data_IF_691996626942
#
_entry.id   IF_691996626942
#
_cell.length_a   1.000
_cell.length_b   1.000
_cell.length_c   1.000
_cell.angle_alpha   90.00
_cell.angle_beta   90.00
_cell.angle_gamma   90.00
#
_symmetry.space_group_name_H-M   'P 1'
#
loop_
_entity.id
_entity.type
_entity.pdbx_description
1 polymer ?
#
# COMPACT_ATOMS: atom_id res chain seq x y z
N UNK A 1 16.47 10.62 6.30
CA UNK A 1 16.28 10.32 5.11
C UNK A 1 15.02 11.04 3.90
N UNK A 2 15.97 11.69 3.10
CA UNK A 2 15.20 12.63 1.86
C UNK A 2 14.47 11.91 1.16
N UNK A 3 13.55 12.25 0.28
CA UNK A 3 12.63 11.51 -0.93
C UNK A 3 13.25 11.83 -1.99
N UNK A 4 13.77 11.22 -3.10
CA UNK A 4 14.16 12.04 -4.53
C UNK A 4 12.94 12.50 -4.87
N UNK A 5 13.22 13.21 -5.76
CA UNK A 5 12.35 13.32 -6.84
C UNK A 5 11.16 12.33 -7.36
N UNK A 6 12.18 11.28 -7.96
CA UNK A 6 11.75 10.10 -8.28
C UNK A 6 10.45 9.78 -7.51
N UNK A 7 10.88 9.48 -6.09
CA UNK A 7 9.82 9.15 -4.55
C UNK A 7 8.48 10.10 -4.79
N UNK A 8 8.76 10.72 -5.03
CA UNK A 8 7.86 11.68 -5.43
C UNK A 8 6.60 12.00 -5.66
N UNK A 9 7.23 11.74 -7.06
CA UNK A 9 6.25 11.29 -8.50
C UNK A 9 5.33 10.04 -8.08
N UNK A 10 6.11 8.95 -7.56
CA UNK A 10 6.01 7.70 -7.72
C UNK A 10 4.99 7.54 -6.45
N UNK A 11 4.89 8.04 -5.27
CA UNK A 11 3.97 8.19 -4.35
C UNK A 11 2.83 8.58 -4.46
N UNK A 12 3.27 10.15 -5.30
CA UNK A 12 1.49 10.47 -6.05
C UNK A 12 0.83 9.84 -6.65
N UNK A 13 1.31 9.00 -7.19
CA UNK A 13 1.02 8.19 -8.49
C UNK A 13 0.57 7.26 -7.91
N UNK A 14 0.46 6.39 -7.03
CA UNK A 14 0.16 5.40 -6.02
C UNK A 14 -0.61 6.15 -5.90
N UNK A 15 -1.09 7.15 -4.58
CA UNK A 15 -1.55 7.65 -3.73
C UNK A 15 -2.92 8.15 -4.55
N UNK A 16 -3.15 8.43 -5.88
CA UNK A 16 -4.13 8.95 -6.54
C UNK A 16 -4.63 8.51 -7.50
N UNK A 17 -3.87 7.26 -7.93
CA UNK A 17 -4.52 5.85 -8.80
C UNK A 17 -4.07 6.85 -9.81
N UNK A 18 -3.10 8.09 -10.31
CA UNK A 18 -2.93 8.42 -11.44
C UNK A 18 -1.36 7.40 -11.84
N UNK A 19 -1.40 7.54 -13.63
CA UNK A 19 -0.27 7.32 -14.34
C UNK A 19 0.52 8.51 -14.77
N UNK A 20 2.27 8.25 -14.70
CA UNK A 20 2.97 9.39 -15.39
C UNK A 20 2.42 10.21 -16.57
N UNK A 21 1.47 9.49 -17.59
CA UNK A 21 0.96 10.13 -18.66
C UNK A 21 -0.69 10.86 -18.39
N UNK A 22 -1.25 10.52 -17.32
CA UNK A 22 -2.55 11.30 -16.78
C UNK A 22 -1.80 12.40 -15.94
N UNK A 23 -0.92 12.08 -14.92
CA UNK A 23 -0.57 13.85 -14.45
C UNK A 23 0.36 14.34 -15.66
N UNK A 24 1.29 13.72 -17.14
CA UNK A 24 1.35 14.99 -17.94
C UNK A 24 -0.05 15.69 -18.36
N UNK A 25 -0.96 14.91 -19.10
CA UNK A 25 -2.31 15.42 -19.19
C UNK A 25 -2.74 16.01 -18.25
N UNK A 26 -3.37 16.13 -17.21
CA UNK A 26 -3.70 16.91 -15.93
C UNK A 26 -3.24 18.13 -15.95
N UNK A 27 -1.64 18.35 -15.97
CA UNK A 27 -0.97 19.48 -15.46
C UNK A 27 -0.19 20.20 -16.90
N UNK A 28 -0.50 19.94 -18.10
CA UNK A 28 0.18 20.14 -18.92
C UNK A 28 2.00 20.02 -19.43
N UNK A 29 2.24 19.25 -18.57
CA UNK A 29 3.61 18.96 -18.60
C UNK A 29 3.92 18.30 -19.23
N UNK A 30 4.94 17.83 -20.35
CA UNK A 30 5.56 16.99 -21.33
C UNK A 30 6.14 15.76 -20.53
N UNK A 31 5.93 14.37 -21.22
CA UNK A 31 6.30 13.30 -20.33
C UNK A 31 8.27 13.48 -20.44
N UNK A 32 8.60 13.97 -21.40
CA UNK A 32 10.23 14.14 -21.04
C UNK A 32 10.66 15.18 -20.24
N UNK A 33 9.63 16.03 -19.62
CA UNK A 33 10.11 16.88 -18.67
C UNK A 33 9.63 15.94 -17.38
N UNK A 34 9.10 15.45 -16.94
CA UNK A 34 8.78 14.33 -15.36
C UNK A 34 9.78 13.15 -15.76
N UNK A 35 10.57 12.74 -17.05
CA UNK A 35 11.57 11.96 -16.71
C UNK A 35 12.32 12.47 -16.45
N UNK A 36 12.73 13.81 -17.00
CA UNK A 36 13.88 14.42 -17.06
C UNK A 36 14.17 14.81 -15.19
N UNK A 37 13.19 14.74 -14.63
CA UNK A 37 13.16 15.43 -12.89
C UNK A 37 13.36 14.35 -12.58
N UNK A 38 12.61 12.97 -12.90
CA UNK A 38 13.17 11.57 -11.91
C UNK A 38 14.37 11.47 -12.37
N UNK A 39 14.83 11.47 -13.15
CA UNK A 39 16.23 10.96 -13.81
C UNK A 39 17.60 11.91 -12.98
N UNK A 40 17.16 12.95 -12.85
CA UNK A 40 18.57 13.96 -12.35
C UNK A 40 18.18 14.10 -10.92
N UNK A 41 17.25 13.95 -10.42
CA UNK A 41 16.62 14.32 -9.37
C UNK A 41 16.31 15.73 -8.79
N UNK A 42 15.86 16.38 -9.75
CA UNK A 42 16.31 17.53 -10.15
C UNK A 42 14.40 18.49 -10.43
N UNK A 43 13.59 18.85 -9.61
CA UNK A 43 12.33 19.54 -9.45
C UNK A 43 12.79 20.48 -9.78
N UNK A 44 12.80 21.38 -11.38
CA UNK A 44 12.75 22.51 -11.85
C UNK A 44 11.39 22.83 -11.26
N UNK A 45 11.76 24.71 -10.93
CA UNK A 45 10.30 25.40 -10.68
C UNK A 45 9.18 25.34 -11.98
N UNK A 46 9.20 25.44 -13.08
CA UNK A 46 8.30 25.03 -13.76
C UNK A 46 7.37 23.65 -13.65
N UNK A 47 8.40 22.84 -13.68
CA UNK A 47 7.46 21.58 -12.84
C UNK A 47 6.79 21.63 -11.54
N UNK A 48 7.04 22.24 -10.92
CA UNK A 48 6.78 22.33 -9.53
C UNK A 48 5.67 22.85 -9.79
N UNK A 49 5.52 24.14 -10.50
CA UNK A 49 4.43 24.83 -10.71
C UNK A 49 3.16 24.35 -11.19
N UNK A 50 3.50 23.52 -12.34
CA UNK A 50 2.78 22.98 -12.87
C UNK A 50 1.54 21.48 -12.16
N UNK A 51 2.60 21.00 -11.49
CA UNK A 51 1.97 20.21 -10.36
C UNK A 51 0.90 21.14 -9.11
N UNK A 52 1.76 22.12 -8.80
CA UNK A 52 1.14 23.01 -7.73
C UNK A 52 -0.28 23.52 -8.22
N UNK A 53 -0.41 23.88 -9.29
CA UNK A 53 -1.32 24.36 -9.97
C UNK A 53 -2.68 23.46 -9.96
N UNK A 54 -2.51 22.48 -10.69
CA UNK A 54 -3.22 21.08 -10.61
C UNK A 54 -3.43 20.93 -9.38
N UNK A 55 -2.83 20.35 -8.42
CA UNK A 55 -2.60 19.20 -7.15
C UNK A 55 -2.30 20.20 -5.93
N UNK A 56 -2.18 21.49 -6.32
CA UNK A 56 -2.30 22.22 -4.79
C UNK A 56 -0.57 22.11 -4.37
N UNK A 57 -0.21 23.07 -3.11
CA UNK A 57 1.09 23.11 -2.91
C UNK A 57 1.15 22.00 -2.16
N UNK A 58 0.77 21.48 -1.53
CA UNK A 58 1.14 20.32 -0.34
C UNK A 58 1.15 18.91 -1.22
N UNK A 59 1.72 18.73 -2.37
CA UNK A 59 1.39 17.46 -3.06
C UNK A 59 2.91 17.30 -2.70
N UNK A 60 3.93 17.50 -2.58
CA UNK A 60 4.96 16.86 -2.36
C UNK A 60 5.67 17.37 -0.58
N UNK A 61 4.63 17.77 -0.08
CA UNK A 61 4.98 17.60 1.57
C UNK A 61 5.19 17.07 1.93
N UNK A 62 6.60 16.56 3.10
CA UNK A 62 6.79 15.80 4.15
C UNK A 62 6.34 14.78 4.67
N UNK A 63 4.55 15.66 5.06
CA UNK A 63 4.00 15.08 5.62
C UNK A 63 2.79 13.85 4.86
N UNK A 64 2.66 14.73 3.41
CA UNK A 64 2.19 14.23 2.33
C UNK A 64 2.63 12.52 1.98
N UNK A 65 3.78 13.39 1.41
CA UNK A 65 4.98 12.05 1.19
C UNK A 65 4.81 11.05 2.71
N UNK A 66 5.05 11.18 3.78
CA UNK A 66 4.73 10.15 4.54
C UNK A 66 3.60 8.85 4.57
N UNK A 67 2.41 10.00 4.38
CA UNK A 67 1.10 9.05 4.09
C UNK A 67 1.25 8.52 2.76
N UNK A 68 1.33 8.86 1.38
CA UNK A 68 1.84 8.05 0.63
C UNK A 68 2.54 7.07 0.60
N UNK A 69 3.96 7.45 1.46
CA UNK A 69 4.64 6.14 2.14
C UNK A 69 3.42 4.96 2.67
N UNK A 70 2.79 5.26 3.66
CA UNK A 70 2.01 4.18 4.32
C UNK A 70 1.10 3.36 3.61
N UNK A 71 0.57 4.53 2.60
CA UNK A 71 -0.06 3.61 1.11
C UNK A 71 0.75 3.05 0.80
N UNK A 72 1.69 3.12 0.05
CA UNK A 72 2.58 2.06 -0.39
C UNK A 72 2.83 0.69 0.14
N UNK A 73 3.11 0.80 1.50
CA UNK A 73 3.25 0.14 2.08
C UNK A 73 2.25 -0.81 2.90
N UNK A 74 1.11 -0.07 2.69
CA UNK A 74 -0.42 -1.41 2.56
C UNK A 74 -0.54 -2.09 1.36
N UNK A 75 -0.43 -1.20 -0.03
CA UNK A 75 -0.15 -2.15 -1.42
C UNK A 75 0.63 -3.33 -1.44
N UNK A 76 1.89 -3.13 -0.77
CA UNK A 76 2.84 -4.14 -0.95
C UNK A 76 2.39 -5.44 -0.14
N UNK A 77 1.84 -5.31 0.97
CA UNK A 77 1.47 -5.57 1.55
C UNK A 77 -0.07 -7.18 1.27
N UNK A 78 -0.53 -5.92 0.18
CA UNK A 78 -1.94 -6.89 -0.30
C UNK A 78 -1.47 -8.70 -0.50
N UNK A 79 -2.58 -9.34 -0.38
CA UNK A 79 -2.11 -10.60 -1.01
C UNK A 79 -3.36 -11.24 -1.67
N UNK A 80 -2.61 -11.46 -2.87
CA UNK A 80 -3.20 -11.46 -4.07
C UNK A 80 -3.80 -13.17 -4.21
N UNK A 81 -3.11 -13.96 -3.27
CA UNK A 81 -3.59 -15.17 -3.13
C UNK A 81 -5.10 -15.56 -2.48
N UNK A 82 -4.81 -14.55 -1.63
CA UNK A 82 -5.91 -14.91 -0.45
C UNK A 82 -7.17 -14.09 -1.26
N UNK A 83 -7.21 -13.15 -1.74
CA UNK A 83 -8.19 -12.47 -3.14
C UNK A 83 -8.54 -13.70 -4.18
N UNK A 84 -7.89 -14.61 -4.75
CA UNK A 84 -7.71 -15.27 -5.82
C UNK A 84 -8.76 -16.47 -4.75
N UNK A 85 -8.39 -16.58 -3.44
CA UNK A 85 -9.30 -17.59 -2.98
C UNK A 85 -11.07 -17.03 -2.73
N UNK A 86 -10.90 -16.02 -1.68
CA UNK A 86 -11.86 -15.35 -1.47
C UNK A 86 -13.03 -15.64 -2.42
N UNK A 87 -12.72 -14.97 -4.22
CA UNK A 87 -13.21 -14.81 -5.27
C UNK A 87 -13.96 -16.27 -5.79
N UNK A 88 -13.15 -17.36 -5.84
CA UNK A 88 -13.73 -18.69 -6.39
C UNK A 88 -14.19 -19.37 -4.90
N UNK A 89 -14.14 -19.26 -3.93
CA UNK A 89 -15.41 -19.40 -2.66
C UNK A 89 -16.31 -18.68 -2.73
N UNK A 90 -16.40 -17.26 -3.29
CA UNK A 90 -18.00 -17.18 -3.88
C UNK A 90 -18.34 -17.23 -4.66
N UNK A 91 -18.05 -17.85 -5.91
CA UNK A 91 -18.45 -18.36 -6.82
C UNK A 91 -18.02 -17.14 -8.07
N UNK A 92 -17.98 -17.54 -9.44
CA UNK A 92 -18.22 -16.17 -10.46
C UNK A 92 -16.88 -16.30 -11.04
N UNK A 93 -16.94 -15.61 -12.41
CA UNK A 93 -15.82 -15.52 -12.97
C UNK A 93 -14.60 -14.31 -12.84
N UNK A 94 -13.22 -13.81 -13.15
CA UNK A 94 -13.04 -12.79 -13.58
C UNK A 94 -13.58 -11.54 -14.15
N UNK A 95 -14.32 -12.11 -15.39
CA UNK A 95 -14.82 -11.34 -15.80
C UNK A 95 -16.34 -10.17 -15.36
N UNK A 96 -16.78 -11.28 -14.70
CA UNK A 96 -17.83 -10.68 -13.47
C UNK A 96 -17.29 -9.84 -12.65
N UNK A 97 -16.29 -10.08 -11.87
CA UNK A 97 -15.77 -9.17 -10.94
C UNK A 97 -14.71 -8.07 -11.52
N UNK A 98 -14.13 -7.96 -12.67
CA UNK A 98 -13.32 -6.75 -12.73
C UNK A 98 -14.52 -5.94 -13.23
N UNK A 99 -16.22 -6.60 -13.77
CA UNK A 99 -17.52 -5.46 -13.93
C UNK A 99 -17.79 -4.82 -12.75
N UNK A 100 -18.08 -5.59 -12.03
CA UNK A 100 -18.21 -5.29 -9.96
C UNK A 100 -17.45 -4.27 -9.65
N UNK A 101 -16.07 -4.60 -9.84
CA UNK A 101 -15.04 -3.78 -9.12
C UNK A 101 -14.71 -2.66 -10.06
N UNK A 102 -14.70 -2.40 -11.20
CA UNK A 102 -14.50 -1.53 -12.29
C UNK A 102 -13.11 -1.38 -12.19
N UNK A 103 -12.48 -2.76 -12.11
CA UNK A 103 -10.99 -2.91 -12.64
C UNK A 103 -11.22 -3.34 -13.70
N UNK A 104 -9.91 -2.80 -14.95
CA UNK A 104 -9.78 -3.61 -16.12
C UNK A 104 -9.88 -5.23 -16.04
N UNK A 105 -10.24 -6.40 -16.83
CA UNK A 105 -10.60 -7.88 -16.21
C UNK A 105 -8.87 -8.20 -16.63
N UNK A 106 -8.26 -7.51 -17.84
CA UNK A 106 -6.78 -7.66 -17.81
C UNK A 106 -6.16 -7.74 -16.43
N UNK A 107 -5.99 -6.20 -16.21
CA UNK A 107 -5.72 -6.02 -14.84
C UNK A 107 -5.87 -6.78 -13.62
N UNK A 108 -7.15 -7.52 -13.53
CA UNK A 108 -7.53 -8.23 -12.38
C UNK A 108 -6.96 -9.80 -12.19
N UNK A 109 -6.42 -9.95 -13.85
CA UNK A 109 -6.21 -11.54 -14.25
C UNK A 109 -4.63 -10.96 -13.34
N UNK A 110 -3.91 -10.22 -13.52
CA UNK A 110 -2.41 -9.81 -13.24
C UNK A 110 -2.55 -9.89 -11.85
N UNK A 111 -3.35 -9.27 -11.43
CA UNK A 111 -3.16 -9.34 -9.84
C UNK A 111 -3.35 -10.57 -9.10
N UNK A 112 -4.58 -11.26 -9.23
CA UNK A 112 -4.64 -12.47 -9.20
C UNK A 112 -3.60 -13.53 -9.72
N UNK A 113 -2.90 -13.67 -10.68
CA UNK A 113 -1.67 -14.31 -10.87
C UNK A 113 -0.40 -14.08 -10.18
N UNK A 114 -0.53 -12.57 -9.67
CA UNK A 114 0.86 -12.21 -9.01
C UNK A 114 1.80 -11.51 -9.91
N UNK A 115 1.52 -11.69 -11.12
CA UNK A 115 2.71 -11.10 -12.28
C UNK A 115 2.14 -9.54 -11.99
N UNK A 116 1.26 -9.41 -11.81
CA UNK A 116 1.35 -7.17 -11.31
C UNK A 116 0.93 -7.41 -9.76
N UNK A 117 2.01 -6.37 -9.08
CA UNK A 117 1.68 -5.97 -8.12
C UNK A 117 0.27 -5.12 -8.15
N UNK A 118 0.06 -4.66 -6.71
CA UNK A 118 -1.37 -4.20 -6.45
C UNK A 118 -0.37 -2.80 -6.67
N UNK A 119 -0.76 -1.65 -7.74
CA UNK A 119 0.29 -0.39 -7.25
C UNK A 119 -0.85 0.51 -7.34
N UNK A 120 -2.06 0.81 -7.15
CA UNK A 120 -3.02 1.80 -7.31
C UNK A 120 -4.04 1.72 -5.74
N UNK A 121 -3.69 2.76 -5.15
CA UNK A 121 -4.67 3.06 -3.85
C UNK A 121 -5.46 3.43 -3.96
N UNK A 122 -6.48 3.21 -5.22
CA UNK A 122 -8.03 3.60 -5.45
C UNK A 122 -8.42 2.30 -5.68
N UNK A 123 -7.43 1.53 -6.41
CA UNK A 123 -8.05 0.09 -6.91
C UNK A 123 -8.14 -1.06 -5.66
N UNK A 124 -6.78 -0.59 -4.17
CA UNK A 124 -6.50 -1.04 -3.13
C UNK A 124 -8.08 -0.98 -1.98
N UNK A 125 -8.66 0.19 -2.52
CA UNK A 125 -9.88 0.51 -1.69
C UNK A 125 -11.25 -0.14 -2.14
N UNK A 126 -11.32 -0.03 -3.18
CA UNK A 126 -12.57 -0.84 -4.46
C UNK A 126 -12.25 -2.20 -4.17
N UNK A 127 -10.91 -3.23 -3.79
CA UNK A 127 -11.27 -4.77 -3.57
C UNK A 127 -11.12 -4.72 -1.92
N UNK A 128 -10.83 -3.35 -0.99
CA UNK A 128 -11.13 -3.62 0.34
C UNK A 128 -12.69 -3.63 0.50
N UNK A 129 -13.02 -2.94 0.00
CA UNK A 129 -14.37 -2.73 0.23
C UNK A 129 -15.47 -3.23 -0.41
N UNK A 130 -15.07 -3.93 -1.42
CA UNK A 130 -15.61 -5.72 -2.28
C UNK A 130 -15.92 -6.37 -1.23
N UNK A 131 -14.15 -7.35 -0.78
CA UNK A 131 -14.34 -8.13 0.15
C UNK A 131 -14.54 -8.02 1.60
N UNK A 132 -14.94 -6.48 1.62
CA UNK A 132 -14.98 -6.62 3.75
C UNK A 132 -14.02 -7.32 4.50
N UNK A 133 -12.50 -7.61 3.61
CA UNK A 133 -11.88 -8.37 4.63
C UNK A 133 -10.49 -7.95 4.80
N UNK A 134 -10.27 -7.69 6.00
CA UNK A 134 -8.97 -6.97 6.36
C UNK A 134 -7.99 -8.18 6.12
N UNK A 135 -7.96 -9.34 5.85
CA UNK A 135 -7.32 -10.57 5.34
C UNK A 135 -6.82 -10.52 4.34
N UNK A 136 -6.83 -9.44 3.46
CA UNK A 136 -6.34 -9.07 2.14
C UNK A 136 -4.64 -7.99 2.06
N UNK A 137 -4.47 -8.51 3.41
CA UNK A 137 -2.88 -7.93 3.85
C UNK A 137 -1.98 -9.55 4.24
N UNK A 138 -1.13 -10.08 3.51
CA UNK A 138 -0.21 -10.56 4.09
C UNK A 138 -0.33 -10.74 5.46
N UNK A 139 -0.01 -12.40 6.15
CA UNK A 139 -0.11 -12.85 7.27
C UNK A 139 1.30 -12.40 7.81
N UNK A 140 2.59 -12.72 6.89
CA UNK A 140 3.35 -12.24 7.40
C UNK A 140 3.71 -10.34 7.82
N UNK A 141 2.96 -9.77 6.93
CA UNK A 141 3.19 -7.82 7.63
C UNK A 141 1.90 -7.35 8.50
N UNK A 142 1.19 -8.79 8.78
CA UNK A 142 0.17 -8.49 10.28
C UNK A 142 1.11 -9.43 11.38
N UNK A 143 1.80 -9.97 11.41
CA UNK A 143 2.68 -10.65 12.26
C UNK A 143 3.98 -9.51 12.55
N UNK A 144 4.52 -9.12 11.99
CA UNK A 144 5.56 -7.96 11.75
C UNK A 144 5.14 -6.65 12.42
N UNK A 145 3.47 -5.90 12.36
CA UNK A 145 2.57 -4.98 12.80
C UNK A 145 2.24 -5.23 13.93
N UNK A 146 2.37 -6.60 14.57
CA UNK A 146 1.24 -7.17 15.77
C UNK A 146 2.71 -7.34 16.55
N UNK A 147 4.25 -7.87 16.23
CA UNK A 147 5.37 -7.68 16.86
C UNK A 147 5.84 -6.12 17.10
N UNK A 148 5.47 -5.02 16.78
CA UNK A 148 6.05 -3.71 16.83
C UNK A 148 4.62 -3.08 17.87
N UNK A 149 3.48 -3.86 18.42
CA UNK A 149 2.82 -3.47 19.25
C UNK A 149 2.45 -4.32 20.36
N UNK A 150 2.68 -5.10 20.50
CA UNK A 150 3.14 -6.42 21.61
C UNK A 150 3.92 -6.17 22.49
N UNK A 151 3.41 -5.46 23.79
CA UNK A 151 4.28 -5.43 25.12
C UNK A 151 4.41 -7.31 25.90
N UNK A 152 4.95 -8.23 25.14
CA UNK A 152 4.94 -9.47 25.67
C UNK A 152 4.94 -9.54 26.67
N UNK A 153 4.01 -9.65 27.30
CA UNK A 153 3.69 -10.04 28.86
C UNK A 153 3.39 -11.84 28.59
N UNK A 154 4.76 -12.27 29.46
CA UNK A 154 5.20 -13.24 29.45
C UNK A 154 4.40 -14.05 30.66
N UNK A 155 3.46 -14.78 30.99
CA UNK A 155 3.35 -15.72 32.03
C UNK A 155 4.25 -16.84 31.63
N UNK A 156 5.10 -16.74 32.76
CA UNK A 156 5.77 -17.53 33.53
C UNK A 156 5.05 -18.84 33.93
N UNK A 157 4.73 -20.04 33.74
CA UNK A 157 4.32 -21.09 34.50
C UNK A 157 5.54 -21.74 34.86
N UNK A 158 5.15 -22.25 36.40
CA UNK A 158 5.94 -22.79 37.27
C UNK A 158 5.41 -24.08 37.42
N UNK A 159 5.87 -25.38 37.62
CA UNK A 159 5.19 -26.42 37.73
C UNK A 159 5.76 -27.07 38.92
N UNK A 160 5.13 -26.63 40.13
CA UNK A 160 5.46 -27.09 41.34
C UNK A 160 4.61 -28.18 41.91
N UNK A 161 4.87 -29.10 42.28
CA UNK A 161 4.55 -30.08 43.02
C UNK A 161 3.72 -31.14 42.03
N UNK A 162 3.66 -31.00 40.61
CA UNK A 162 2.80 -31.94 39.27
C UNK A 162 1.46 -30.62 39.35
N UNK A 163 1.56 -29.49 39.71
CA UNK A 163 0.64 -28.60 39.50
C UNK A 163 1.16 -27.20 38.50
N UNK A 164 0.75 -26.95 37.74
CA UNK A 164 0.83 -25.81 37.30
C UNK A 164 0.67 -24.12 37.70
N UNK A 165 1.87 -23.43 38.39
CA UNK A 165 1.05 -22.37 38.90
C UNK A 165 2.00 -21.31 38.28
N UNK A 166 0.51 -20.19 37.83
CA UNK A 166 0.59 -18.60 37.54
C UNK A 166 1.81 -18.03 38.36
N UNK A 167 3.01 -17.70 37.34
CA UNK A 167 4.41 -17.21 37.47
C UNK A 167 4.06 -15.67 37.30
N UNK A 168 5.07 -14.75 37.74
CA UNK A 168 4.89 -13.39 37.64
C UNK A 168 5.15 -12.99 36.20
N UNK A 169 4.45 -11.81 35.45
CA UNK A 169 3.74 -11.22 34.90
C UNK A 169 5.53 -10.07 34.49
N UNK A 170 5.95 -10.76 33.42
CA UNK A 170 7.49 -10.15 32.82
C UNK A 170 6.73 -9.16 31.91
N UNK A 171 6.79 -7.86 32.02
CA UNK A 171 6.67 -6.93 31.15
C UNK A 171 8.33 -7.00 30.48
N UNK A 172 8.10 -6.82 28.69
CA UNK A 172 9.53 -6.66 28.04
C UNK A 172 9.13 -5.24 27.23
N UNK A 173 9.67 -4.03 27.31
CA UNK A 173 9.61 -3.40 26.02
C UNK A 173 10.64 -3.66 25.19
N UNK A 174 9.68 -4.20 24.35
CA UNK A 174 10.89 -4.24 23.34
C UNK A 174 10.66 -3.16 22.47
N UNK A 175 11.97 -2.21 22.43
CA UNK A 175 12.48 -1.01 21.61
C UNK A 175 13.00 -1.50 20.37
#
# INVERSE_FOLDING_TARGET
MGYTVADMFNLFQLSEGLTGMDICRETGMKPAQMQFAKAEDVLTKKTNELMVKRFGENWNSIENLRKYQEKKNIVKDFDCDRMKELRLRRGGTIKEYSKVLGIGHNRLVNIESGISTLNNWKEYLKLKAFYKDDLLIKESAIKKKNAKYTTKEFITFKNVGGSWEMGKLIKQEVV
#
